data_IF_618409391834
#
_entry.id   IF_618409391834
#
_cell.length_a   1.000
_cell.length_b   1.000
_cell.length_c   1.000
_cell.angle_alpha   90.00
_cell.angle_beta   90.00
_cell.angle_gamma   90.00
#
_symmetry.space_group_name_H-M   'P 1'
#
loop_
_entity.id
_entity.type
_entity.pdbx_description
1 polymer ?
#
# COMPACT_ATOMS: atom_id res chain seq x y z
N UNK A 1 12.50 -5.25 22.35
CA UNK A 1 11.72 -5.03 20.81
C UNK A 1 10.38 -3.49 22.02
N UNK A 2 10.54 -2.63 21.04
CA UNK A 2 9.82 -1.07 20.96
C UNK A 2 8.13 -1.73 20.77
N UNK A 3 6.84 -2.10 21.14
CA UNK A 3 5.72 -2.28 20.54
C UNK A 3 5.55 -0.96 20.57
N UNK A 4 4.45 -1.01 19.31
CA UNK A 4 3.71 0.01 18.64
C UNK A 4 2.39 0.41 19.19
N UNK A 5 2.53 1.68 19.49
CA UNK A 5 0.51 1.37 19.99
C UNK A 5 -0.27 1.52 18.92
N UNK A 6 -0.81 -0.06 18.98
CA UNK A 6 -1.81 -0.11 17.41
C UNK A 6 -2.90 0.63 17.23
N UNK A 7 -3.17 1.39 18.36
CA UNK A 7 -4.81 1.89 18.72
C UNK A 7 -4.26 3.18 17.91
N UNK A 8 -3.31 4.15 18.82
CA UNK A 8 -2.63 5.24 18.67
C UNK A 8 -2.95 5.48 17.12
N UNK A 9 -1.71 4.47 16.75
CA UNK A 9 -1.23 4.20 14.97
C UNK A 9 -2.45 4.46 14.18
N UNK A 10 -3.23 3.23 14.28
CA UNK A 10 -4.51 2.61 13.51
C UNK A 10 -5.20 4.51 13.53
N UNK A 11 -5.66 5.03 14.71
CA UNK A 11 -6.43 6.37 14.64
C UNK A 11 -5.47 7.76 13.91
N UNK A 12 -3.93 7.90 13.95
CA UNK A 12 -3.44 8.27 13.42
C UNK A 12 -3.21 8.11 12.34
N UNK A 13 -3.28 7.05 11.83
CA UNK A 13 -3.28 6.70 10.05
C UNK A 13 -4.32 7.42 9.15
N UNK A 14 -5.43 6.73 10.51
CA UNK A 14 -7.21 6.79 9.93
C UNK A 14 -7.29 8.50 9.39
N UNK A 15 -6.35 9.60 10.26
CA UNK A 15 -6.64 11.07 10.31
C UNK A 15 -5.74 11.38 9.08
N UNK A 16 -4.88 10.66 9.04
CA UNK A 16 -3.69 11.09 7.89
C UNK A 16 -4.19 10.68 6.58
N UNK A 17 -5.15 9.29 6.15
CA UNK A 17 -5.98 9.12 5.27
C UNK A 17 -7.35 10.31 4.60
N UNK A 18 -7.47 10.58 5.90
CA UNK A 18 -8.68 11.18 5.57
C UNK A 18 -8.45 12.93 5.29
N UNK A 19 -7.33 12.92 5.65
CA UNK A 19 -6.67 14.57 4.82
C UNK A 19 -6.28 14.54 3.47
N UNK A 20 -5.73 13.89 3.62
CA UNK A 20 -5.45 13.17 1.70
C UNK A 20 -6.79 13.28 1.16
N UNK A 21 -7.91 12.61 1.07
CA UNK A 21 -8.95 12.18 0.77
C UNK A 21 -9.85 13.80 0.34
N UNK A 22 -9.75 14.00 1.76
CA UNK A 22 -9.97 15.86 1.71
C UNK A 22 -9.68 16.89 0.70
N UNK A 23 -8.31 16.32 0.59
CA UNK A 23 -7.64 17.30 -0.07
C UNK A 23 -7.51 16.97 -1.85
N UNK A 24 -6.83 15.66 -2.00
CA UNK A 24 -6.85 14.75 -3.19
C UNK A 24 -8.32 14.80 -4.55
N UNK A 25 -8.96 15.26 -4.21
CA UNK A 25 -10.41 15.01 -4.92
C UNK A 25 -11.03 13.97 -5.84
N UNK A 26 -10.63 13.09 -4.90
CA UNK A 26 -10.50 11.62 -5.46
C UNK A 26 -12.17 11.66 -5.90
N UNK A 27 -12.10 10.40 -7.12
CA UNK A 27 -13.41 9.80 -7.38
C UNK A 27 -13.38 8.47 -7.50
N UNK A 28 -14.48 7.93 -7.48
CA UNK A 28 -14.88 6.75 -7.53
C UNK A 28 -14.02 5.88 -8.78
N UNK A 29 -13.66 4.69 -8.44
CA UNK A 29 -12.19 3.88 -9.31
C UNK A 29 -10.90 4.44 -9.87
N UNK A 30 -10.33 5.79 -9.09
CA UNK A 30 -9.27 6.25 -9.24
C UNK A 30 -8.57 5.49 -8.29
N UNK A 31 -7.23 5.76 -8.50
CA UNK A 31 -6.23 4.88 -8.10
C UNK A 31 -5.53 5.20 -7.05
N UNK A 32 -5.43 4.99 -5.35
CA UNK A 32 -4.47 5.64 -4.27
C UNK A 32 -3.24 4.77 -4.04
N UNK A 33 -2.15 4.89 -4.29
CA UNK A 33 -0.69 4.31 -4.13
C UNK A 33 -0.38 4.31 -2.64
N UNK A 34 -0.04 3.26 -2.19
CA UNK A 34 0.69 2.98 -0.80
C UNK A 34 2.19 2.35 -1.15
N UNK A 35 3.13 3.48 -0.39
CA UNK A 35 4.11 2.90 -0.59
C UNK A 35 4.22 2.58 1.48
N UNK A 36 4.94 1.59 1.77
CA UNK A 36 5.26 1.24 3.61
C UNK A 36 6.27 0.42 4.01
N UNK A 37 6.83 0.75 4.91
CA UNK A 37 7.93 0.36 4.91
C UNK A 37 7.64 0.06 6.40
N UNK A 38 7.03 -1.00 6.77
CA UNK A 38 6.67 -1.55 8.38
C UNK A 38 7.83 -1.36 9.23
N UNK A 39 9.19 -1.84 9.09
CA UNK A 39 10.38 -1.27 9.97
C UNK A 39 11.00 0.10 10.23
N UNK A 40 10.25 0.95 9.18
CA UNK A 40 10.17 2.82 10.26
C UNK A 40 8.92 2.92 10.91
N UNK A 41 7.99 1.88 10.77
CA UNK A 41 6.68 2.11 11.60
C UNK A 41 7.04 1.64 13.09
N UNK A 42 7.86 0.55 13.37
CA UNK A 42 8.24 0.06 14.59
C UNK A 42 9.75 0.49 14.93
N UNK A 43 10.35 1.66 14.59
CA UNK A 43 11.82 2.22 15.30
C UNK A 43 12.44 0.74 14.88
N UNK A 44 12.74 0.39 13.72
CA UNK A 44 14.02 -0.70 13.48
C UNK A 44 14.44 0.61 12.28
N UNK A 45 15.48 -0.12 11.29
CA UNK A 45 16.36 0.89 10.56
C UNK A 45 15.49 -0.16 9.17
N UNK A 46 15.38 1.26 7.93
CA UNK A 46 15.33 0.49 7.00
C UNK A 46 15.99 -1.03 6.12
N UNK A 47 14.89 -1.58 6.17
CA UNK A 47 15.41 -3.14 5.62
C UNK A 47 15.71 -4.52 6.58
N UNK A 48 15.25 -4.31 7.86
CA UNK A 48 15.88 -5.04 9.49
C UNK A 48 14.62 -4.90 9.98
N UNK A 49 13.59 -6.07 10.73
CA UNK A 49 12.50 -6.17 11.05
C UNK A 49 11.51 -5.97 10.61
N UNK A 50 11.08 -6.73 9.15
CA UNK A 50 9.34 -6.14 8.96
C UNK A 50 8.91 -6.86 9.45
N UNK A 51 7.76 -5.89 9.87
CA UNK A 51 6.28 -6.96 10.69
C UNK A 51 4.83 -6.69 10.01
N UNK A 52 4.81 -8.24 10.04
CA UNK A 52 3.44 -8.57 8.83
C UNK A 52 2.12 -8.37 9.78
N UNK A 53 2.39 -7.82 11.14
CA UNK A 53 1.25 -7.84 11.39
C UNK A 53 0.62 -6.31 11.71
N UNK A 54 1.70 -5.43 11.60
CA UNK A 54 1.18 -4.00 11.06
C UNK A 54 1.35 -3.93 9.22
N UNK A 55 2.13 -4.55 9.07
CA UNK A 55 1.29 -4.86 7.63
C UNK A 55 0.17 -4.88 7.43
N UNK A 56 -0.41 -5.94 8.14
CA UNK A 56 -1.65 -6.02 7.98
C UNK A 56 -2.89 -5.25 8.58
N UNK A 57 -2.18 -4.43 9.53
CA UNK A 57 -3.00 -3.46 10.17
C UNK A 57 -3.13 -2.11 9.05
N UNK A 58 -1.88 -2.17 8.18
CA UNK A 58 -2.24 -0.65 7.84
C UNK A 58 -2.88 -0.98 6.53
N UNK A 59 -2.85 -2.20 5.66
CA UNK A 59 -3.98 -2.50 4.66
C UNK A 59 -5.23 -2.70 5.24
N UNK A 60 -5.64 -3.30 5.99
CA UNK A 60 -6.67 -3.39 6.69
C UNK A 60 -7.45 -1.48 6.96
N UNK A 61 -6.74 -1.07 7.53
CA UNK A 61 -7.13 0.12 7.38
C UNK A 61 -7.32 0.86 6.15
N UNK A 62 -6.41 0.98 5.40
CA UNK A 62 -6.65 1.78 3.96
C UNK A 62 -8.39 1.50 3.44
N UNK A 63 -7.98 -0.24 2.98
CA UNK A 63 -9.43 -0.81 2.64
C UNK A 63 -10.58 -0.06 3.43
N UNK A 64 -10.25 -0.30 4.77
CA UNK A 64 -11.50 0.51 5.51
C UNK A 64 -11.89 1.88 4.98
N UNK A 65 -11.04 2.47 5.07
CA UNK A 65 -11.36 3.95 4.23
C UNK A 65 -11.68 4.36 2.98
N UNK A 66 -10.94 3.66 2.02
CA UNK A 66 -10.97 3.32 0.73
C UNK A 66 -12.04 2.62 -0.28
N UNK A 67 -12.19 1.70 0.15
CA UNK A 67 -13.30 0.33 -0.13
C UNK A 67 -15.08 1.18 -0.45
N UNK A 68 -15.01 1.68 0.84
CA UNK A 68 -16.71 2.44 0.71
C UNK A 68 -16.78 3.42 -0.51
N UNK A 69 -15.96 4.44 -0.63
CA UNK A 69 -15.98 5.13 -1.65
C UNK A 69 -15.60 4.40 -2.91
N UNK A 70 -14.97 3.14 -2.88
CA UNK A 70 -14.87 2.56 -4.31
C UNK A 70 -13.18 3.14 -4.99
N UNK A 71 -12.32 3.59 -4.14
CA UNK A 71 -10.95 4.01 -4.50
C UNK A 71 -10.60 2.78 -4.51
N UNK A 72 -9.54 2.58 -5.60
CA UNK A 72 -8.89 1.72 -5.85
C UNK A 72 -7.19 1.61 -4.81
N UNK A 73 -7.01 0.81 -4.07
CA UNK A 73 -5.66 0.25 -3.30
C UNK A 73 -4.46 -0.14 -4.44
N UNK A 74 -3.90 0.24 -4.90
CA UNK A 74 -1.96 0.26 -5.01
C UNK A 74 -1.44 -0.45 -4.22
N UNK A 75 -0.71 -1.46 -4.03
CA UNK A 75 0.39 -1.70 -2.95
C UNK A 75 1.80 -1.31 -3.41
N UNK A 76 2.93 -0.44 -3.56
CA UNK A 76 4.22 -0.78 -3.82
C UNK A 76 5.23 -1.96 -3.14
N UNK A 77 5.43 -2.82 -3.78
CA UNK A 77 6.66 -3.58 -3.35
C UNK A 77 7.88 -3.18 -3.03
N UNK A 78 8.68 -3.51 -2.98
CA UNK A 78 10.55 -3.00 -2.47
C UNK A 78 11.11 -3.20 -3.27
N UNK A 79 12.12 -2.45 -3.88
CA UNK A 79 13.11 -2.23 -4.73
C UNK A 79 13.46 -3.73 -5.38
N UNK A 80 13.33 -4.80 -4.83
CA UNK A 80 14.04 -6.02 -4.80
C UNK A 80 12.70 -6.73 -6.24
N UNK A 81 11.58 -5.85 -6.04
CA UNK A 81 10.87 -6.59 -6.60
C UNK A 81 10.65 -5.43 -8.05
N UNK A 82 11.35 -4.41 -8.13
CA UNK A 82 10.96 -3.64 -8.97
C UNK A 82 10.10 -2.01 -8.74
N UNK A 83 9.67 -2.63 -7.71
CA UNK A 83 8.32 -1.93 -7.20
C UNK A 83 7.25 -1.61 -7.91
N UNK A 84 6.92 -3.16 -8.31
CA UNK A 84 5.86 -3.60 -8.94
C UNK A 84 4.69 -3.64 -7.28
N UNK A 85 3.32 -3.27 -8.21
CA UNK A 85 2.37 -3.27 -7.65
C UNK A 85 1.12 -4.20 -6.94
N UNK A 86 0.82 -4.66 -5.92
CA UNK A 86 -0.28 -5.31 -5.83
C UNK A 86 -1.61 -4.44 -5.93
N UNK A 87 -2.46 -4.94 -6.65
CA UNK A 87 -3.85 -4.79 -7.26
C UNK A 87 -5.04 -5.46 -7.13
N UNK A 88 -6.11 -5.17 -7.42
CA UNK A 88 -6.84 -6.24 -7.67
C UNK A 88 -7.16 -6.88 -9.42
N UNK A 89 -7.28 -7.63 -10.02
CA UNK A 89 -6.99 -8.12 -11.13
C UNK A 89 -7.87 -7.52 -11.98
N UNK A 90 -9.44 -6.61 -11.20
CA UNK A 90 -10.16 -6.22 -12.04
C UNK A 90 -9.28 -4.53 -12.38
N UNK A 91 -9.04 -4.37 -11.36
CA UNK A 91 -8.28 -2.83 -11.65
C UNK A 91 -7.31 -3.41 -12.66
N UNK A 92 -6.89 -3.75 -12.68
CA UNK A 92 -5.41 -4.26 -13.90
C UNK A 92 -6.16 -3.77 -15.02
N UNK A 93 -7.06 -5.34 -15.39
CA UNK A 93 -7.98 -4.95 -16.61
C UNK A 93 -8.47 -3.92 -17.01
N UNK A 94 -9.48 -2.92 -16.04
CA UNK A 94 -10.20 -1.47 -16.44
C UNK A 94 -9.21 -0.57 -16.42
N UNK A 95 -8.24 -0.62 -15.79
CA UNK A 95 -6.90 1.03 -16.49
C UNK A 95 -5.77 0.05 -17.03
N UNK A 96 -5.83 -1.14 -18.24
CA UNK A 96 -5.17 -1.59 -19.25
C UNK A 96 -3.76 -1.82 -18.43
N UNK A 97 -3.67 -2.08 -16.99
CA UNK A 97 -2.08 -2.39 -16.26
C UNK A 97 -1.33 -3.37 -16.61
N UNK A 98 -0.04 -3.37 -17.32
CA UNK A 98 0.91 -4.79 -17.31
C UNK A 98 0.76 -5.81 -15.97
N UNK A 99 0.37 -6.61 -16.27
CA UNK A 99 0.56 -7.34 -14.92
C UNK A 99 1.43 -8.37 -15.34
N UNK A 100 2.73 -8.50 -14.52
CA UNK A 100 3.96 -8.88 -14.12
C UNK A 100 3.71 -10.40 -13.36
N UNK A 101 4.66 -11.32 -13.50
CA UNK A 101 4.62 -12.56 -12.73
C UNK A 101 6.08 -12.17 -11.85
N UNK A 102 5.48 -11.96 -10.50
CA UNK A 102 6.07 -11.72 -8.82
C UNK A 102 5.01 -12.09 -8.25
N UNK A 103 5.58 -12.57 -6.82
CA UNK A 103 4.90 -13.08 -5.78
C UNK A 103 5.61 -12.11 -4.96
N UNK A 104 5.09 -11.22 -3.84
CA UNK A 104 6.05 -10.61 -2.77
C UNK A 104 6.44 -11.52 -1.32
N UNK A 105 7.22 -11.50 -1.05
CA UNK A 105 8.11 -12.05 -0.10
C UNK A 105 8.66 -11.21 1.30
N UNK A 106 9.13 -11.53 2.44
CA UNK A 106 9.25 -10.96 3.13
C UNK A 106 10.47 -9.56 3.17
N UNK A 107 11.55 -11.12 2.48
CA UNK A 107 13.15 -10.63 2.09
C UNK A 107 12.87 -9.80 0.32
N UNK A 108 11.57 -9.81 -0.11
CA UNK A 108 11.61 -9.31 -1.58
C UNK A 108 9.86 -9.05 -2.16
N UNK A 109 9.36 -7.44 -1.42
CA UNK A 109 8.51 -7.43 -1.55
C UNK A 109 7.78 -6.80 -0.52
N UNK A 110 8.13 -7.18 0.56
CA UNK A 110 7.69 -6.39 2.17
C UNK A 110 6.98 -6.73 2.31
N UNK A 111 6.06 -6.43 4.34
CA UNK A 111 5.10 -6.76 5.06
C UNK A 111 3.90 -5.97 4.45
N UNK A 112 3.86 -5.07 3.92
CA UNK A 112 2.46 -4.25 3.48
C UNK A 112 2.22 -5.21 2.21
N UNK A 113 3.04 -5.44 1.03
CA UNK A 113 2.28 -5.85 -0.44
C UNK A 113 2.12 -6.83 -0.26
N UNK A 114 2.96 -8.19 0.28
CA UNK A 114 2.39 -9.82 1.13
C UNK A 114 1.11 -9.40 1.89
N UNK A 115 0.57 -8.19 2.53
CA UNK A 115 -0.73 -8.13 3.55
C UNK A 115 -1.86 -7.81 2.30
N UNK A 116 -1.77 -6.78 1.18
CA UNK A 116 -2.17 -6.39 0.09
C UNK A 116 -2.35 -8.20 -0.47
N UNK A 117 -1.52 -9.05 -1.04
CA UNK A 117 -2.16 -10.25 -1.56
C UNK A 117 -2.82 -11.16 -0.82
N UNK A 118 -2.97 -11.25 1.07
CA UNK A 118 -3.19 -11.75 1.37
C UNK A 118 -5.11 -11.39 1.66
N UNK A 119 -5.01 -10.07 1.93
CA UNK A 119 -6.70 -9.17 2.21
C UNK A 119 -7.18 -9.14 0.70
N UNK A 120 -6.67 -8.83 -0.54
CA UNK A 120 -7.16 -8.33 -1.44
C UNK A 120 -8.23 -9.93 -2.40
N UNK A 121 -8.85 -9.65 -2.93
CA UNK A 121 -9.99 -10.49 -3.05
C UNK A 121 -9.38 -11.55 -4.67
N UNK A 122 -8.81 -10.81 -5.97
CA UNK A 122 -8.08 -11.58 -6.88
C UNK A 122 -6.73 -10.53 -7.33
N UNK A 123 -5.60 -10.65 -6.09
CA UNK A 123 -4.52 -10.15 -5.91
C UNK A 123 -3.32 -10.27 -7.60
N UNK A 124 -2.84 -9.42 -8.03
CA UNK A 124 -1.96 -9.66 -9.15
C UNK A 124 -1.14 -8.31 -9.07
N UNK A 125 0.03 -8.45 -9.38
CA UNK A 125 1.30 -7.65 -9.57
C UNK A 125 1.36 -6.68 -11.05
N UNK A 126 1.37 -5.81 -10.84
CA UNK A 126 1.58 -4.97 -11.82
C UNK A 126 3.01 -3.68 -12.13
N UNK A 127 3.06 -3.39 -13.42
CA UNK A 127 4.07 -3.21 -13.08
C UNK A 127 4.65 -1.60 -12.97
N UNK A 128 3.57 -0.84 -13.20
CA UNK A 128 3.59 0.64 -12.49
C UNK A 128 2.06 0.66 -12.74
N UNK A 129 1.55 2.09 -12.21
CA UNK A 129 0.52 2.36 -11.56
C UNK A 129 0.22 3.97 -11.86
N UNK A 130 -0.17 5.02 -13.00
CA UNK A 130 -0.63 6.18 -12.16
C UNK A 130 -1.93 6.84 -11.32
N UNK A 131 -1.20 7.17 -10.54
CA UNK A 131 -2.51 7.19 -8.97
C UNK A 131 -2.68 8.64 -8.96
N UNK A 132 -3.69 9.00 -8.66
CA UNK A 132 -4.35 10.75 -8.31
C UNK A 132 -4.15 10.86 -6.98
N UNK A 133 -3.48 9.93 -5.82
CA UNK A 133 -2.90 10.27 -4.85
C UNK A 133 -2.19 8.94 -4.20
N UNK A 134 -1.61 9.11 -2.96
CA UNK A 134 -0.94 8.52 -2.04
C UNK A 134 -0.16 8.42 -0.45
N UNK A 135 -0.03 7.71 -0.47
CA UNK A 135 0.94 7.63 1.31
C UNK A 135 1.84 7.15 1.42
N UNK A 136 3.32 7.76 1.43
CA UNK A 136 4.14 7.13 1.65
C UNK A 136 5.27 7.23 3.19
N UNK A 137 4.83 5.66 3.69
CA UNK A 137 5.09 5.40 5.28
C UNK A 137 6.61 4.59 5.24
N UNK A 138 7.80 5.72 5.81
CA UNK A 138 8.78 5.41 5.75
C UNK A 138 9.71 5.47 4.54
N UNK A 139 9.90 6.52 3.73
CA UNK A 139 10.38 7.09 2.69
C UNK A 139 10.62 5.94 1.27
N UNK A 140 9.75 5.56 1.18
CA UNK A 140 9.52 4.18 0.03
C UNK A 140 9.45 4.65 -1.15
N UNK A 141 9.89 6.14 -1.39
CA UNK A 141 9.34 6.47 -2.90
C UNK A 141 8.08 6.13 -3.44
N UNK A 142 7.33 7.20 -3.53
CA UNK A 142 5.79 6.27 -4.72
C UNK A 142 5.74 7.80 -5.49
N UNK A 143 6.73 8.99 -5.80
CA UNK A 143 6.48 9.87 -6.95
C UNK A 143 6.41 9.45 -8.32
N UNK A 144 7.05 7.99 -8.57
CA UNK A 144 7.12 7.89 -10.11
C UNK A 144 5.68 7.37 -10.10
N UNK A 145 4.34 6.99 -8.97
CA UNK A 145 3.33 6.40 -9.63
C UNK A 145 2.45 7.72 -9.39
N UNK A 146 2.43 8.74 -8.51
CA UNK A 146 1.97 9.71 -8.50
C UNK A 146 1.53 11.26 -9.50
N UNK A 147 0.03 11.46 -10.39
CA UNK A 147 0.06 12.33 -11.30
C UNK A 147 -0.10 14.07 -10.71
#
# INVERSE_FOLDING_TARGET
>A
MISIDTVEFTKQLTTDIQNILTTAQLHRGDIFVLGCSTSEIVGGHIGKNSDLTVGELVIKTLKHQLDPLGINLAVQGCEHINRSLVVERAVAQQRNLEIVTVVPALHAGGACSIAAFKQFTDPVEVEHVTATAGLDIGDTAIGMHVK
#
